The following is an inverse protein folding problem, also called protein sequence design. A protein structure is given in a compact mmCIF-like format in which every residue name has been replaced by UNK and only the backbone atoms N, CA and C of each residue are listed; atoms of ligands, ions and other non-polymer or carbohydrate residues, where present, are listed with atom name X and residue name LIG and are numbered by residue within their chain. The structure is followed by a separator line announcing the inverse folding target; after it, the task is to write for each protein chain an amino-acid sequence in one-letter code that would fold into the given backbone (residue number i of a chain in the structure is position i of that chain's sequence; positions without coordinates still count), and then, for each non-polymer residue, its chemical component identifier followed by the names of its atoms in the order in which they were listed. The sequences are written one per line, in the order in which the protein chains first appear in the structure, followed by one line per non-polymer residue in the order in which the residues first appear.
data_IF_674064944156
#
_entry.id   IF_674064944156
#
_cell.length_a   1.000
_cell.length_b   1.000
_cell.length_c   1.000
_cell.angle_alpha   90.00
_cell.angle_beta   90.00
_cell.angle_gamma   90.00
#
_symmetry.space_group_name_H-M   'P 1'
#
loop_
_entity.id
_entity.type
_entity.pdbx_description
1 polymer ?
#
# COMPACT_ATOMS: atom_id res chain seq x y z
N UNK A 1 22.71 -55.58 29.58
CA UNK A 1 22.63 -54.16 30.36
C UNK A 1 22.42 -53.17 28.98
N UNK A 2 21.74 -52.41 28.58
CA UNK A 2 21.06 -51.75 27.79
C UNK A 2 20.39 -50.65 28.57
N UNK A 3 21.21 -49.10 28.28
CA UNK A 3 21.38 -47.92 28.68
C UNK A 3 20.72 -47.35 27.69
N UNK A 4 19.20 -47.15 28.22
CA UNK A 4 17.96 -46.55 27.53
C UNK A 4 19.10 -44.34 27.83
N UNK A 5 19.71 -43.70 27.13
CA UNK A 5 19.68 -41.79 26.89
C UNK A 5 18.80 -41.89 26.55
N UNK A 6 17.68 -41.40 27.42
CA UNK A 6 16.89 -40.72 26.71
C UNK A 6 17.28 -38.78 27.01
N UNK A 7 17.29 -38.66 26.09
CA UNK A 7 17.17 -37.02 25.95
C UNK A 7 16.10 -36.11 25.66
N UNK A 8 15.77 -35.93 26.83
CA UNK A 8 14.94 -34.71 26.79
C UNK A 8 15.25 -33.69 26.12
N UNK A 9 14.66 -33.28 24.95
CA UNK A 9 15.37 -32.07 24.33
C UNK A 9 13.97 -31.21 25.10
N UNK A 10 14.46 -30.12 25.74
CA UNK A 10 13.60 -28.96 26.73
C UNK A 10 13.38 -28.06 25.62
N UNK A 11 12.37 -27.95 24.73
CA UNK A 11 11.96 -26.71 23.58
C UNK A 11 12.09 -25.64 24.91
N UNK A 12 12.88 -25.22 24.88
CA UNK A 12 12.87 -23.70 25.00
C UNK A 12 11.67 -22.77 24.56
N UNK A 13 10.64 -23.15 24.44
CA UNK A 13 9.34 -21.91 23.99
C UNK A 13 10.17 -19.99 24.52
N UNK A 14 11.05 -19.82 23.49
CA UNK A 14 10.97 -18.31 23.55
C UNK A 14 9.87 -17.45 23.34
N UNK A 15 8.48 -17.13 24.51
CA UNK A 15 7.42 -16.35 24.41
C UNK A 15 8.19 -15.49 23.99
N UNK A 16 8.26 -14.80 22.82
CA UNK A 16 8.24 -13.53 22.47
C UNK A 16 7.26 -12.29 23.33
N UNK A 17 7.49 -12.20 24.27
CA UNK A 17 6.87 -11.07 24.92
C UNK A 17 6.68 -10.17 24.07
N UNK A 18 6.14 -9.33 23.53
CA UNK A 18 5.64 -7.85 23.19
C UNK A 18 5.06 -7.29 24.22
N UNK A 19 5.87 -5.74 24.19
CA UNK A 19 5.33 -4.63 24.89
C UNK A 19 4.03 -4.10 24.53
N UNK A 20 3.01 -3.48 24.94
CA UNK A 20 2.11 -2.65 23.88
C UNK A 20 1.99 -1.15 24.49
N UNK A 21 1.82 -0.59 23.44
CA UNK A 21 2.14 0.83 23.50
C UNK A 21 0.50 0.97 22.69
N UNK A 22 -0.51 2.40 23.66
CA UNK A 22 -1.41 3.07 23.77
C UNK A 22 -1.29 4.58 23.02
N UNK A 23 -1.75 4.20 21.52
CA UNK A 23 -2.25 5.74 21.32
C UNK A 23 -3.22 6.46 21.57
N UNK A 24 -3.55 7.18 22.02
CA UNK A 24 -4.51 8.18 23.16
C UNK A 24 -4.26 9.25 22.22
N UNK A 25 -5.50 9.80 22.17
CA UNK A 25 -5.75 11.03 21.88
C UNK A 25 -6.80 11.80 23.22
N UNK A 26 -6.11 12.67 23.38
CA UNK A 26 -6.60 13.19 24.50
C UNK A 26 -8.14 14.53 24.05
N UNK A 27 -8.80 15.15 24.99
CA UNK A 27 -9.91 16.17 24.20
C UNK A 27 -10.10 17.20 23.87
N UNK A 28 -8.67 17.94 23.52
CA UNK A 28 -8.01 19.02 22.87
C UNK A 28 -7.51 18.51 21.48
N UNK A 29 -7.98 17.26 20.94
CA UNK A 29 -7.26 16.85 19.94
C UNK A 29 -6.25 16.26 19.56
N UNK A 30 -5.08 16.52 20.59
CA UNK A 30 -3.95 15.71 20.42
C UNK A 30 -3.48 14.88 20.53
N UNK A 31 -2.85 14.02 20.09
CA UNK A 31 -2.68 12.60 19.86
C UNK A 31 -1.01 12.09 20.39
N UNK A 32 -0.96 10.96 21.26
CA UNK A 32 -0.05 10.85 21.99
C UNK A 32 0.46 9.31 22.78
N UNK A 33 1.32 8.74 22.47
CA UNK A 33 1.90 7.49 22.88
C UNK A 33 1.84 7.35 24.15
N UNK A 34 1.50 5.90 24.80
CA UNK A 34 1.42 5.86 26.03
C UNK A 34 1.85 4.18 26.37
N UNK A 35 2.47 4.10 27.47
CA UNK A 35 2.82 3.04 28.07
C UNK A 35 1.69 2.36 28.57
N UNK A 36 1.27 3.08 29.20
CA UNK A 36 -0.57 2.57 30.02
C UNK A 36 -1.45 3.01 29.20
N UNK A 37 -2.89 2.20 29.84
CA UNK A 37 -4.08 2.73 29.37
C UNK A 37 -4.32 4.20 29.49
N UNK A 38 -4.80 4.50 28.19
CA UNK A 38 -5.29 6.22 28.14
C UNK A 38 -6.35 6.88 29.28
N UNK A 39 -6.97 5.91 29.44
CA UNK A 39 -8.06 5.95 30.78
C UNK A 39 -7.38 6.99 32.12
N UNK A 40 -5.93 6.64 32.35
CA UNK A 40 -5.28 7.48 33.60
C UNK A 40 -4.56 8.87 32.83
N UNK A 41 -4.62 9.03 31.70
CA UNK A 41 -4.11 9.95 31.06
C UNK A 41 -5.64 11.43 30.73
N UNK A 42 -6.71 11.05 31.05
CA UNK A 42 -7.86 11.35 30.75
C UNK A 42 -7.89 11.40 28.98
N UNK A 43 -7.55 10.65 28.13
CA UNK A 43 -8.02 10.31 27.01
C UNK A 43 -8.35 9.35 26.55
N UNK A 44 -8.40 9.47 25.14
CA UNK A 44 -9.46 7.98 24.28
C UNK A 44 -8.61 7.26 23.51
N UNK A 45 -8.24 5.68 24.20
CA UNK A 45 -7.66 4.85 23.13
C UNK A 45 -7.88 5.30 21.88
N UNK A 46 -6.91 5.06 20.46
CA UNK A 46 -7.24 5.02 19.10
C UNK A 46 -6.94 3.65 18.87
N UNK A 47 -5.05 3.40 18.89
CA UNK A 47 -4.92 2.14 18.61
C UNK A 47 -4.01 1.41 19.55
N UNK A 48 -3.72 0.74 19.73
CA UNK A 48 -2.94 -0.74 20.52
C UNK A 48 -2.05 -1.12 19.41
N UNK A 49 -0.66 -1.19 19.83
CA UNK A 49 0.20 -1.21 19.46
C UNK A 49 1.22 -2.37 19.86
N UNK A 50 1.61 -3.57 19.06
CA UNK A 50 2.80 -4.16 19.74
C UNK A 50 3.73 -4.22 19.42
N UNK A 51 4.28 -4.36 19.98
CA UNK A 51 6.44 -4.18 19.73
C UNK A 51 7.50 -4.92 20.39
N UNK A 52 8.50 -5.11 20.37
CA UNK A 52 9.38 -6.19 20.75
C UNK A 52 9.57 -5.24 21.81
N UNK A 53 9.79 -6.07 23.09
CA UNK A 53 9.67 -6.00 24.36
C UNK A 53 11.30 -5.56 24.81
N UNK A 54 11.53 -5.16 26.02
CA UNK A 54 12.78 -4.67 26.53
C UNK A 54 14.08 -3.47 25.60
N UNK A 55 12.68 -2.92 25.07
CA UNK A 55 13.65 -1.32 24.51
C UNK A 55 12.98 -0.29 25.38
N UNK A 56 13.73 0.67 25.49
CA UNK A 56 13.17 2.17 25.99
C UNK A 56 11.80 2.95 25.06
N UNK A 57 11.27 3.17 25.88
CA UNK A 57 9.83 3.75 25.35
C UNK A 57 10.00 4.54 24.41
N UNK A 58 11.01 5.59 24.09
CA UNK A 58 11.00 6.51 22.84
C UNK A 58 10.92 5.69 21.71
N UNK A 59 12.07 4.64 21.76
CA UNK A 59 12.32 3.67 20.81
C UNK A 59 10.90 2.79 20.04
N UNK A 60 10.61 2.00 21.11
CA UNK A 60 9.33 1.65 20.96
C UNK A 60 8.56 2.85 20.28
N UNK A 61 8.10 4.27 20.53
CA UNK A 61 7.27 5.15 19.58
C UNK A 61 8.12 5.35 18.29
N UNK A 62 9.33 5.26 18.19
CA UNK A 62 9.84 5.89 17.13
C UNK A 62 9.29 4.54 16.00
N UNK A 63 9.55 2.75 16.45
CA UNK A 63 9.04 1.73 15.91
C UNK A 63 7.51 1.90 15.09
N UNK A 64 6.62 2.35 16.38
CA UNK A 64 5.04 2.54 15.77
C UNK A 64 4.95 3.81 14.68
N UNK A 65 5.99 4.95 15.26
CA UNK A 65 5.50 5.69 13.67
C UNK A 65 6.40 5.64 12.78
N UNK A 66 7.42 4.92 12.61
CA UNK A 66 8.27 4.57 11.40
C UNK A 66 6.83 3.63 10.34
N UNK A 67 6.87 2.25 11.04
CA UNK A 67 5.55 1.49 11.18
C UNK A 67 4.27 2.46 10.31
N UNK A 68 3.73 3.60 10.94
CA UNK A 68 2.89 4.07 10.56
C UNK A 68 3.03 5.03 8.93
N UNK A 69 4.32 5.85 8.84
CA UNK A 69 4.69 6.23 8.22
C UNK A 69 4.85 5.43 6.62
N UNK A 70 5.74 3.90 6.79
CA UNK A 70 5.79 3.11 5.90
C UNK A 70 4.17 2.98 4.87
N UNK A 71 3.09 2.39 6.18
CA UNK A 71 1.49 2.13 6.13
C UNK A 71 1.01 3.23 4.90
N UNK A 72 1.46 4.58 5.20
CA UNK A 72 0.91 5.97 4.64
C UNK A 72 1.59 6.01 3.19
N UNK A 73 2.98 5.74 3.04
CA UNK A 73 3.68 5.87 2.13
C UNK A 73 3.68 4.35 1.03
N UNK A 74 3.39 3.05 1.54
CA UNK A 74 2.54 2.36 0.85
C UNK A 74 1.24 2.51 -0.12
N UNK A 75 0.23 2.99 0.89
CA UNK A 75 -0.72 3.67 0.75
C UNK A 75 -0.81 4.12 -0.65
N UNK A 76 -0.23 5.59 -0.19
CA UNK A 76 0.03 7.08 -1.39
C UNK A 76 0.35 6.10 -3.16
N UNK A 77 1.49 4.81 -2.73
CA UNK A 77 2.06 4.20 -3.89
C UNK A 77 0.88 3.31 -4.80
N UNK A 78 0.31 2.44 -3.67
CA UNK A 78 -0.92 1.12 -4.62
C UNK A 78 -1.66 2.33 -4.85
N UNK A 79 -1.77 3.51 -4.46
CA UNK A 79 -2.90 4.50 -5.08
C UNK A 79 -2.46 4.69 -6.60
N UNK A 80 -1.63 5.38 -6.49
CA UNK A 80 -1.05 6.30 -7.97
C UNK A 80 -0.66 4.71 -8.84
N UNK A 81 -0.61 3.56 -8.92
CA UNK A 81 -0.26 2.61 -9.52
C UNK A 81 -1.79 2.19 -9.62
N UNK A 82 -2.58 2.05 -9.35
CA UNK A 82 -3.86 1.94 -9.30
C UNK A 82 -4.17 3.07 -10.67
N UNK A 83 -4.29 4.41 -10.02
CA UNK A 83 -4.63 5.22 -10.90
C UNK A 83 -4.13 5.51 -12.55
N UNK A 84 -2.54 4.79 -12.41
CA UNK A 84 -1.89 4.87 -13.66
C UNK A 84 -2.27 3.39 -13.86
N UNK A 85 -2.68 2.50 -13.63
CA UNK A 85 -3.36 1.08 -14.29
C UNK A 85 -4.34 1.22 -14.75
N UNK A 86 -5.59 2.10 -14.57
CA UNK A 86 -6.97 2.92 -14.82
C UNK A 86 -6.68 3.45 -16.23
N UNK A 87 -5.48 4.62 -16.00
CA UNK A 87 -5.42 5.28 -17.19
C UNK A 87 -4.69 4.49 -18.36
N UNK A 88 -4.00 2.98 -18.17
CA UNK A 88 -3.27 2.24 -19.29
C UNK A 88 -4.33 1.88 -19.65
N UNK A 89 -5.47 0.97 -18.65
CA UNK A 89 -7.08 0.48 -19.64
C UNK A 89 -7.62 1.30 -20.75
N UNK A 90 -7.86 2.27 -20.10
CA UNK A 90 -8.41 3.79 -20.97
C UNK A 90 -7.70 3.94 -22.33
N UNK A 91 -6.49 3.98 -22.23
CA UNK A 91 -5.74 4.32 -23.21
C UNK A 91 -5.95 2.85 -24.57
N UNK A 92 -5.61 1.75 -23.78
CA UNK A 92 -5.84 0.62 -25.21
C UNK A 92 -7.27 0.33 -25.54
N UNK A 93 -8.42 0.57 -24.26
CA UNK A 93 -9.23 0.63 -24.97
C UNK A 93 -9.72 1.10 -26.37
N UNK A 94 -9.30 3.24 -26.00
CA UNK A 94 -9.56 3.38 -26.96
C UNK A 94 -8.67 3.69 -28.34
N UNK A 95 -7.25 3.18 -28.42
CA UNK A 95 -6.64 2.66 -29.68
C UNK A 95 -7.03 1.44 -29.97
N UNK A 96 -7.71 0.34 -29.06
CA UNK A 96 -8.75 -0.46 -29.51
C UNK A 96 -9.87 -0.37 -30.70
N UNK A 97 -10.36 0.72 -29.96
CA UNK A 97 -11.51 1.00 -30.78
C UNK A 97 -11.32 1.90 -32.17
N UNK A 98 -10.31 2.59 -32.03
CA UNK A 98 -9.94 3.55 -33.57
C UNK A 98 -9.28 2.23 -34.21
N UNK A 99 -8.57 1.11 -33.61
CA UNK A 99 -8.24 -0.04 -35.17
C UNK A 99 -8.91 -0.70 -35.16
N UNK A 100 -10.36 -0.79 -34.25
CA UNK A 100 -11.56 -1.47 -34.46
C UNK A 100 -12.52 -1.16 -36.10
N UNK A 101 -12.64 0.57 -35.66
CA UNK A 101 -13.63 1.40 -36.97
C UNK A 101 -12.79 1.14 -38.13
N UNK A 102 -11.29 1.08 -38.05
CA UNK A 102 -10.77 1.00 -39.24
C UNK A 102 -10.40 -0.81 -40.05
N UNK A 103 -11.08 -1.63 -39.01
CA UNK A 103 -11.20 -2.87 -39.79
C UNK A 103 -12.61 -3.38 -40.62
N UNK A 104 -13.15 -2.07 -40.30
CA UNK A 104 -14.46 -2.13 -41.00
C UNK A 104 -14.72 -1.56 -42.40
N UNK A 105 -15.14 -2.57 -43.22
CA UNK A 105 -15.12 -1.40 -44.76
C UNK A 105 -16.09 -0.82 -45.22
N UNK A 106 -16.13 0.58 -44.18
CA UNK A 106 -17.22 1.53 -44.19
C UNK A 106 -16.49 2.74 -44.82
N UNK A 107 -17.01 4.00 -45.62
CA UNK A 107 -16.75 5.18 -46.21
C UNK A 107 -16.15 5.89 -44.59
N UNK A 108 -15.24 6.39 -44.75
CA UNK A 108 -15.23 7.49 -43.47
C UNK A 108 -14.28 8.72 -44.42
N UNK A 109 -14.78 9.86 -44.21
CA UNK A 109 -14.37 11.37 -44.57
C UNK A 109 -12.85 11.29 -43.88
N UNK A 110 -12.08 11.89 -44.90
CA UNK A 110 -10.74 12.01 -44.87
C UNK A 110 -10.39 13.37 -43.80
N UNK A 111 -11.77 14.36 -43.30
CA UNK A 111 -11.13 14.94 -42.21
C UNK A 111 -11.12 14.38 -40.57
N UNK A 112 -11.93 13.18 -40.97
CA UNK A 112 -12.47 12.26 -39.57
C UNK A 112 -11.01 11.45 -39.37
N UNK A 113 -10.37 11.12 -40.90
CA UNK A 113 -9.10 10.32 -40.91
C UNK A 113 -8.02 10.39 -40.02
N UNK A 114 -8.03 11.59 -40.51
CA UNK A 114 -7.19 13.28 -39.90
C UNK A 114 -7.12 13.14 -38.36
N UNK A 115 -7.97 13.18 -37.93
CA UNK A 115 -8.69 13.51 -36.18
C UNK A 115 -8.37 12.12 -35.88
N UNK A 116 -8.76 11.07 -36.04
CA UNK A 116 -8.51 9.65 -35.47
C UNK A 116 -6.56 9.73 -35.49
N UNK A 117 -6.01 9.98 -36.55
CA UNK A 117 -4.47 9.44 -36.58
C UNK A 117 -3.89 10.61 -35.90
N UNK A 118 -4.66 12.24 -35.50
CA UNK A 118 -3.95 12.63 -34.30
C UNK A 118 -4.22 12.18 -33.11
N UNK A 119 -5.41 11.74 -32.59
CA UNK A 119 -5.89 11.34 -31.54
C UNK A 119 -4.99 9.67 -31.42
N UNK A 120 -4.55 9.17 -32.24
CA UNK A 120 -3.81 7.70 -32.49
C UNK A 120 -2.81 8.32 -31.63
N UNK A 121 -2.08 9.53 -32.00
CA UNK A 121 -0.43 9.88 -31.95
C UNK A 121 -0.39 10.54 -30.36
N UNK A 122 -1.41 10.88 -29.64
CA UNK A 122 -1.83 11.31 -28.52
C UNK A 122 -1.88 10.41 -27.41
N UNK A 123 -2.76 9.57 -27.66
CA UNK A 123 -2.90 8.49 -26.82
C UNK A 123 -1.63 7.33 -26.87
N UNK A 124 -0.71 7.32 -27.98
CA UNK A 124 0.16 6.36 -28.15
C UNK A 124 1.68 7.32 -26.78
N UNK A 125 1.76 8.54 -27.42
CA UNK A 125 2.01 9.55 -26.75
C UNK A 125 2.11 9.61 -24.88
N UNK A 126 0.43 9.32 -24.47
CA UNK A 126 0.25 9.52 -23.23
C UNK A 126 0.71 7.37 -22.60
N UNK A 127 0.33 6.76 -23.59
CA UNK A 127 1.01 5.40 -23.17
C UNK A 127 2.55 5.71 -22.95
N UNK A 128 3.27 5.96 -23.42
CA UNK A 128 4.57 5.82 -23.16
C UNK A 128 4.81 7.07 -21.98
N UNK A 129 4.46 8.10 -21.84
CA UNK A 129 4.28 8.72 -20.71
C UNK A 129 4.12 8.24 -19.24
N UNK A 130 2.72 7.50 -19.10
CA UNK A 130 2.21 6.31 -18.06
C UNK A 130 2.98 5.39 -17.95
N UNK A 131 3.92 4.61 -18.82
CA UNK A 131 4.52 3.37 -19.05
C UNK A 131 4.07 2.23 -18.99
N UNK A 132 2.53 2.75 -19.88
CA UNK A 132 2.16 1.44 -19.71
C UNK A 132 2.75 0.13 -20.79
N UNK A 133 3.12 -0.69 -20.46
CA UNK A 133 3.37 -1.89 -20.63
C UNK A 133 2.13 -2.60 -21.71
N UNK A 134 2.55 -3.39 -23.03
CA UNK A 134 2.06 -3.95 -23.68
C UNK A 134 2.05 -5.46 -23.38
N UNK A 135 0.31 -5.91 -22.74
CA UNK A 135 0.34 -7.26 -22.52
C UNK A 135 0.43 -8.02 -23.94
#
# INVERSE_FOLDING_TARGET
MKFLIAVILLFASASSSGATIYECRAYNGSSFFSSGPCGEHKAVGVFLHTVPDGMPFDQQVKIVEDGQRRKVANARQEDSDRSRLGECGQIDRELKDLQTKYTNWQYIPIDQVNADQGRERDLKARRSQFRCHSR
#
